data_IF_732822921092
#
_entry.id   IF_732822921092
#
_cell.length_a   1.000
_cell.length_b   1.000
_cell.length_c   1.000
_cell.angle_alpha   90.00
_cell.angle_beta   90.00
_cell.angle_gamma   90.00
#
_symmetry.space_group_name_H-M   'P 1'
#
loop_
_entity.id
_entity.type
_entity.pdbx_description
1 polymer ?
#
# COMPACT_ATOMS: atom_id res chain seq x y z
N UNK A 1 -12.12 9.92 -9.84
CA UNK A 1 -10.46 9.87 -10.51
C UNK A 1 -9.87 8.97 -10.11
N UNK A 2 -9.44 7.49 -10.96
CA UNK A 2 -9.40 6.28 -10.65
C UNK A 2 -7.65 6.43 -10.48
N UNK A 3 -6.58 7.03 -11.29
CA UNK A 3 -4.92 7.24 -11.35
C UNK A 3 -4.63 8.72 -11.65
N UNK A 4 -3.97 9.78 -11.20
CA UNK A 4 -3.46 10.86 -11.74
C UNK A 4 -1.73 10.73 -11.34
N UNK A 5 -0.82 11.15 -12.03
CA UNK A 5 0.39 11.29 -11.49
C UNK A 5 0.86 12.69 -12.55
N UNK A 6 1.33 13.85 -11.22
CA UNK A 6 1.66 15.10 -12.05
C UNK A 6 2.97 15.11 -11.53
N UNK A 7 4.32 16.22 -12.44
CA UNK A 7 5.53 16.11 -12.22
C UNK A 7 4.93 17.81 -11.19
N UNK A 8 5.94 18.36 -10.26
CA UNK A 8 5.36 19.58 -9.50
C UNK A 8 6.73 20.48 -10.26
N UNK A 9 7.71 19.69 -9.33
CA UNK A 9 9.10 20.53 -9.99
C UNK A 9 10.26 19.26 -10.42
N UNK A 10 11.48 19.08 -10.73
CA UNK A 10 12.53 18.31 -10.82
C UNK A 10 13.69 19.06 -11.21
N UNK A 11 14.43 18.21 -10.82
CA UNK A 11 16.15 18.91 -10.65
C UNK A 11 17.08 17.98 -11.41
N UNK A 12 17.68 17.71 -12.66
CA UNK A 12 18.35 16.68 -13.33
C UNK A 12 17.13 15.43 -13.60
N UNK A 13 17.39 14.39 -13.24
CA UNK A 13 16.79 13.03 -13.34
C UNK A 13 15.82 12.86 -12.44
N UNK A 14 16.12 13.82 -11.10
CA UNK A 14 14.93 13.98 -10.25
C UNK A 14 14.09 14.27 -10.35
N UNK A 15 12.58 13.83 -9.80
CA UNK A 15 11.27 14.31 -10.04
C UNK A 15 10.76 14.24 -8.30
N UNK A 16 10.02 15.75 -7.88
CA UNK A 16 9.07 15.98 -7.12
C UNK A 16 7.73 15.26 -8.07
N UNK A 17 7.12 15.02 -7.37
CA UNK A 17 5.56 14.89 -7.83
C UNK A 17 4.23 14.20 -6.85
N UNK A 18 2.92 14.35 -7.60
CA UNK A 18 1.93 13.71 -6.67
C UNK A 18 1.56 13.07 -7.57
N UNK A 19 1.25 11.86 -7.31
CA UNK A 19 0.49 10.52 -7.34
C UNK A 19 -1.10 10.46 -6.54
N UNK A 20 -2.31 11.04 -7.51
CA UNK A 20 -3.52 11.02 -6.80
C UNK A 20 -4.33 9.80 -6.83
N UNK A 21 -4.59 8.96 -6.33
CA UNK A 21 -5.01 7.76 -5.92
C UNK A 21 -6.68 7.63 -5.62
N UNK A 22 -6.79 6.70 -5.62
CA UNK A 22 -8.64 6.08 -4.72
C UNK A 22 -8.91 6.83 -3.52
N UNK A 23 -7.65 6.28 -2.79
CA UNK A 23 -7.91 6.31 -1.27
C UNK A 23 -6.79 7.36 -0.85
N UNK A 24 -5.92 8.00 -1.53
CA UNK A 24 -4.72 8.98 -1.53
C UNK A 24 -4.29 9.96 -2.63
N UNK A 25 -3.58 10.85 -2.09
CA UNK A 25 -3.00 11.73 -2.63
C UNK A 25 -1.22 11.45 -1.61
N UNK A 26 -0.13 11.04 -2.38
CA UNK A 26 0.83 10.73 -2.31
C UNK A 26 1.87 11.81 -2.90
N UNK A 27 2.76 12.46 -2.19
CA UNK A 27 3.36 12.97 -3.21
C UNK A 27 5.11 11.70 -3.23
N UNK A 28 5.94 12.58 -4.23
CA UNK A 28 6.68 11.84 -5.05
C UNK A 28 8.34 12.30 -4.74
N UNK A 29 9.14 11.61 -4.39
CA UNK A 29 9.54 10.35 -4.21
C UNK A 29 9.30 10.06 -2.74
N UNK A 30 8.39 8.85 -2.85
CA UNK A 30 7.56 7.95 -1.88
C UNK A 30 8.42 6.44 -1.18
N UNK A 31 8.81 6.26 0.19
CA UNK A 31 9.18 5.18 0.68
C UNK A 31 7.34 4.38 0.92
N UNK A 32 7.33 3.27 0.96
CA UNK A 32 6.31 2.51 1.27
C UNK A 32 6.27 1.23 2.42
N UNK A 33 5.67 1.31 3.40
CA UNK A 33 6.20 0.35 4.06
C UNK A 33 5.59 -1.16 3.51
N UNK A 34 6.15 -2.11 4.14
CA UNK A 34 5.88 -3.17 3.50
C UNK A 34 5.00 -4.12 4.87
N UNK A 35 3.52 -4.65 3.98
CA UNK A 35 2.95 -5.55 5.26
C UNK A 35 2.78 -6.79 4.49
N UNK A 36 3.61 -7.66 5.35
CA UNK A 36 3.91 -9.17 4.43
C UNK A 36 2.71 -9.75 4.92
N UNK A 37 1.50 -9.62 6.05
CA UNK A 37 0.31 -10.17 5.99
C UNK A 37 -0.41 -9.41 6.48
N UNK A 38 -0.77 -8.39 5.37
CA UNK A 38 -1.48 -7.48 5.65
C UNK A 38 -1.43 -6.33 7.02
N UNK A 39 -0.51 -6.77 7.89
CA UNK A 39 0.21 -5.70 9.13
C UNK A 39 1.73 -5.53 8.84
N UNK A 40 2.42 -4.47 9.32
CA UNK A 40 4.03 -4.46 9.47
C UNK A 40 4.11 -4.60 10.91
N UNK A 41 5.12 -6.15 11.22
CA UNK A 41 5.61 -6.19 12.48
C UNK A 41 5.61 -5.83 13.38
N UNK A 42 5.35 -5.37 14.37
CA UNK A 42 5.23 -4.01 15.58
C UNK A 42 5.12 -2.66 15.25
N UNK A 43 4.43 -2.68 14.19
CA UNK A 43 3.27 -1.22 14.26
C UNK A 43 1.98 -1.36 13.88
N UNK A 44 1.28 -0.29 14.71
CA UNK A 44 -0.16 -0.65 14.31
C UNK A 44 -0.44 0.65 13.55
N UNK A 45 -1.15 0.38 12.09
CA UNK A 45 -2.22 1.33 11.03
C UNK A 45 -2.00 2.60 11.47
N UNK A 46 -2.57 2.89 12.49
CA UNK A 46 -2.36 4.30 12.83
C UNK A 46 -1.07 5.25 13.35
N UNK A 47 -0.12 4.03 14.15
CA UNK A 47 1.43 4.78 13.75
C UNK A 47 1.95 5.00 12.52
N UNK A 48 1.52 4.71 11.98
CA UNK A 48 2.10 4.17 10.44
C UNK A 48 1.24 6.01 9.90
N UNK A 49 0.41 5.96 10.12
CA UNK A 49 -0.71 7.24 9.59
C UNK A 49 0.21 8.42 9.89
N UNK A 50 -0.07 8.20 11.51
CA UNK A 50 0.60 9.45 12.21
C UNK A 50 1.96 9.71 11.85
N UNK A 51 2.75 8.90 11.19
CA UNK A 51 3.59 9.30 10.63
C UNK A 51 3.94 9.77 9.43
N UNK A 52 2.85 9.94 8.80
CA UNK A 52 2.35 10.59 6.92
C UNK A 52 2.53 9.70 6.35
N UNK A 53 2.44 8.26 6.18
CA UNK A 53 2.00 7.40 5.69
C UNK A 53 0.26 7.18 5.36
N UNK A 54 0.49 7.54 3.61
CA UNK A 54 -0.37 7.45 2.88
C UNK A 54 -0.54 6.21 1.62
N UNK A 55 0.70 6.00 1.82
CA UNK A 55 0.52 4.72 0.63
C UNK A 55 1.64 3.23 1.60
N UNK A 56 0.82 1.88 1.32
CA UNK A 56 1.68 0.98 1.60
C UNK A 56 1.87 -0.17 1.05
N UNK A 57 2.79 -1.25 0.75
CA UNK A 57 2.69 -2.25 0.56
C UNK A 57 2.02 -3.36 0.79
N UNK A 58 0.99 -4.40 0.44
CA UNK A 58 0.57 -5.43 0.62
C UNK A 58 0.92 -6.45 -0.19
N UNK A 59 1.95 -7.72 0.73
CA UNK A 59 1.84 -8.92 0.00
C UNK A 59 0.55 -9.87 -0.74
N UNK A 60 0.45 -10.22 -1.47
CA UNK A 60 -1.26 -10.90 -1.60
C UNK A 60 -1.04 -12.13 -1.73
N UNK A 61 0.51 -12.89 -1.88
CA UNK A 61 0.55 -13.83 -1.52
C UNK A 61 0.67 -14.65 -0.01
N UNK A 62 1.20 -14.17 0.56
CA UNK A 62 0.42 -14.54 2.18
C UNK A 62 -1.17 -14.32 1.84
N UNK A 63 -1.48 -13.14 2.18
CA UNK A 63 -2.81 -13.09 2.00
C UNK A 63 -4.01 -14.19 1.23
N UNK A 64 -3.57 -14.39 0.37
CA UNK A 64 -4.34 -15.62 -0.70
C UNK A 64 -4.31 -16.85 0.13
N UNK A 65 -3.15 -17.42 0.80
CA UNK A 65 -3.28 -18.86 1.73
C UNK A 65 -3.40 -18.47 2.90
N UNK A 66 -3.63 -17.75 3.96
CA UNK A 66 -3.63 -17.06 5.03
C UNK A 66 -3.99 -16.19 5.36
N UNK A 67 -5.57 -15.53 5.68
CA UNK A 67 -6.36 -16.01 5.72
C UNK A 67 -7.29 -16.81 4.69
N UNK A 68 -6.79 -16.33 3.43
CA UNK A 68 -7.59 -16.38 1.74
C UNK A 68 -8.42 -15.26 1.69
N UNK A 69 -8.51 -15.20 0.59
CA UNK A 69 -9.59 -14.14 0.09
C UNK A 69 -10.99 -14.47 0.15
N UNK A 70 -11.61 -15.17 0.37
CA UNK A 70 -12.89 -15.24 1.04
C UNK A 70 -12.79 -14.69 2.18
N UNK A 71 -12.22 -14.88 3.02
CA UNK A 71 -11.88 -14.16 4.46
C UNK A 71 -12.36 -13.02 4.45
N UNK A 72 -11.06 -12.11 3.74
CA UNK A 72 -10.33 -10.80 3.12
C UNK A 72 -12.00 -10.70 2.47
N UNK A 73 -12.58 -10.71 1.72
CA UNK A 73 -13.86 -10.31 1.08
C UNK A 73 -15.33 -10.24 2.70
N UNK A 74 -14.98 -11.34 3.12
CA UNK A 74 -16.33 -11.10 4.51
C UNK A 74 -15.93 -10.07 5.15
N UNK A 75 -14.75 -9.94 5.41
CA UNK A 75 -14.47 -8.46 6.48
C UNK A 75 -14.34 -7.16 5.33
N UNK A 76 -15.15 -7.33 4.22
CA UNK A 76 -15.48 -5.56 3.91
C UNK A 76 -14.28 -5.63 2.77
N UNK A 77 -13.32 -6.45 2.02
CA UNK A 77 -11.91 -6.09 1.68
C UNK A 77 -10.45 -5.77 2.48
N UNK A 78 -9.84 -5.44 1.68
CA UNK A 78 -8.32 -5.19 2.26
C UNK A 78 -8.37 -4.27 3.17
N UNK A 79 -8.66 -3.16 2.41
CA UNK A 79 -8.51 -1.76 3.70
C UNK A 79 -9.59 -1.92 4.75
N UNK A 80 -10.46 -2.70 5.49
CA UNK A 80 -11.16 -3.40 6.29
C UNK A 80 -10.52 -4.46 6.99
N UNK A 81 -9.84 -5.03 6.60
CA UNK A 81 -9.32 -6.34 6.90
C UNK A 81 -8.08 -5.91 7.66
N UNK A 82 -7.14 -5.02 7.33
CA UNK A 82 -6.13 -4.64 7.85
C UNK A 82 -6.13 -3.03 8.75
N UNK A 83 -7.19 -2.96 8.72
CA UNK A 83 -7.60 -1.14 9.40
C UNK A 83 -7.08 -0.30 8.37
N UNK A 84 -6.56 -0.60 7.35
CA UNK A 84 -6.04 0.70 6.40
C UNK A 84 -6.62 1.54 5.91
N UNK A 85 -7.10 3.22 6.07
CA UNK A 85 -7.78 3.57 5.26
C UNK A 85 -7.19 4.51 4.39
N UNK A 86 -6.26 4.07 3.73
CA UNK A 86 -4.96 4.82 2.66
C UNK A 86 -5.36 3.89 1.62
N UNK A 87 -4.13 4.29 0.62
CA UNK A 87 -4.00 3.54 -0.91
C UNK A 87 -2.88 2.36 -0.55
N UNK A 88 -2.99 1.20 -0.61
CA UNK A 88 -2.56 0.11 -1.02
C UNK A 88 -1.91 -0.49 -2.42
N UNK A 89 -0.20 -0.40 -2.44
CA UNK A 89 0.27 -1.37 -3.47
C UNK A 89 -0.20 -2.63 -3.14
N UNK A 90 -0.49 -3.42 -4.07
CA UNK A 90 -0.62 -5.11 -3.70
C UNK A 90 0.43 -5.90 -4.89
N UNK A 91 1.44 -6.51 -4.41
CA UNK A 91 2.55 -7.19 -4.86
C UNK A 91 1.84 -8.64 -5.74
N UNK A 92 1.95 -9.27 -6.59
CA UNK A 92 1.68 -10.10 -7.42
C UNK A 92 2.29 -11.54 -6.30
N UNK A 93 3.03 -11.57 -5.81
CA UNK A 93 3.80 -13.21 -5.49
C UNK A 93 4.22 -13.57 -6.03
N UNK A 94 4.86 -13.12 -7.24
CA UNK A 94 6.17 -14.00 -8.13
C UNK A 94 7.20 -13.65 -7.76
N UNK A 95 8.06 -12.52 -6.52
CA UNK A 95 9.23 -12.91 -6.35
C UNK A 95 8.89 -13.89 -5.22
N UNK A 96 8.29 -14.24 -4.61
CA UNK A 96 8.03 -15.15 -3.17
C UNK A 96 7.93 -16.60 -4.04
N UNK A 97 7.32 -16.57 -5.55
CA UNK A 97 7.17 -17.89 -6.18
C UNK A 97 8.13 -18.27 -6.60
N UNK A 98 9.68 -18.05 -6.88
CA UNK A 98 10.42 -17.96 -7.14
C UNK A 98 11.53 -18.46 -6.33
N UNK A 99 11.40 -18.71 -4.69
CA UNK A 99 12.01 -19.30 -3.93
C UNK A 99 11.40 -20.36 -3.14
#
# INVERSE_FOLDING_TARGET
>A
MTFDFRILSKVRLARHGRLSLSHSDVDTPVFMPVGTQGTMKGLLPEQLSKLGFRLMLCNTYHMGHRPGHKIVRKAGGLHSFINWPYSILTDSGGFQAYF
#
